data_IF_847685469067
#
_entry.id   IF_847685469067
#
_cell.length_a   1.000
_cell.length_b   1.000
_cell.length_c   1.000
_cell.angle_alpha   90.00
_cell.angle_beta   90.00
_cell.angle_gamma   90.00
#
_symmetry.space_group_name_H-M   'P 1'
#
loop_
_entity.id
_entity.type
_entity.pdbx_description
1 polymer ?
#
# COMPACT_ATOMS: atom_id res chain seq x y z
N UNK A 1 20.76 16.50 -29.67
CA UNK A 1 19.51 15.87 -28.39
C UNK A 1 20.66 14.99 -27.23
N UNK A 2 20.44 14.95 -26.38
CA UNK A 2 21.64 14.39 -25.27
C UNK A 2 20.10 13.05 -25.23
N UNK A 3 21.03 12.23 -25.81
CA UNK A 3 21.62 10.53 -25.96
C UNK A 3 21.63 9.70 -24.35
N UNK A 4 20.33 10.10 -23.49
CA UNK A 4 20.66 9.68 -21.79
C UNK A 4 20.28 8.58 -22.22
N UNK A 5 21.02 7.76 -21.57
CA UNK A 5 21.24 6.10 -21.55
C UNK A 5 19.99 5.52 -20.91
N UNK A 6 19.19 4.74 -21.28
CA UNK A 6 17.73 4.46 -21.14
C UNK A 6 18.11 3.30 -19.54
N UNK A 7 17.94 3.19 -19.09
CA UNK A 7 17.61 2.43 -17.44
C UNK A 7 17.46 1.41 -17.60
N UNK A 8 16.00 1.23 -18.42
CA UNK A 8 15.75 -0.74 -18.76
C UNK A 8 16.42 -1.23 -19.32
N UNK A 9 16.89 -0.73 -20.74
CA UNK A 9 17.41 -1.22 -21.58
C UNK A 9 19.05 -1.64 -21.34
N UNK A 10 19.66 -0.61 -20.54
CA UNK A 10 21.65 -1.03 -20.45
C UNK A 10 21.51 -2.19 -19.61
N UNK A 11 23.01 -2.67 -20.00
CA UNK A 11 23.38 -3.55 -19.46
C UNK A 11 23.55 -3.37 -17.68
N UNK A 12 22.84 -4.48 -16.98
CA UNK A 12 22.66 -4.24 -15.49
C UNK A 12 24.18 -4.09 -14.45
N UNK A 13 25.07 -4.22 -15.21
CA UNK A 13 26.54 -3.93 -14.34
C UNK A 13 27.09 -2.27 -14.80
N UNK A 14 27.17 -1.98 -16.10
CA UNK A 14 26.94 -0.70 -16.39
C UNK A 14 26.33 0.35 -15.43
N UNK A 15 24.98 -0.09 -15.16
CA UNK A 15 24.15 0.50 -14.74
C UNK A 15 24.31 0.85 -13.30
N UNK A 16 24.84 0.57 -12.46
CA UNK A 16 25.29 -0.17 -11.39
C UNK A 16 26.70 0.90 -11.10
N UNK A 17 27.39 0.73 -12.13
CA UNK A 17 28.99 1.15 -11.87
C UNK A 17 28.60 2.60 -12.00
N UNK A 18 27.38 3.10 -13.51
CA UNK A 18 27.39 4.60 -13.61
C UNK A 18 26.58 5.16 -11.87
N UNK A 19 25.84 4.13 -11.43
CA UNK A 19 25.35 4.68 -10.23
C UNK A 19 25.97 4.97 -9.22
N UNK A 20 26.99 4.01 -8.62
CA UNK A 20 28.47 4.26 -8.16
C UNK A 20 28.92 5.11 -7.94
N UNK A 21 29.33 6.26 -8.97
CA UNK A 21 29.89 7.11 -9.87
C UNK A 21 29.14 8.60 -9.44
N UNK A 22 28.06 8.46 -9.94
CA UNK A 22 27.38 9.42 -9.52
C UNK A 22 26.74 9.87 -8.14
N UNK A 23 26.71 8.58 -6.87
CA UNK A 23 26.63 8.89 -5.55
C UNK A 23 27.61 9.24 -5.05
N UNK A 24 28.95 9.01 -5.69
CA UNK A 24 30.07 9.43 -5.03
C UNK A 24 30.49 11.21 -5.60
N UNK A 25 30.42 11.05 -6.48
CA UNK A 25 30.06 12.52 -6.99
C UNK A 25 29.09 13.46 -6.03
N UNK A 26 28.30 12.81 -5.30
CA UNK A 26 27.48 13.67 -4.39
C UNK A 26 26.31 14.20 -5.01
N UNK A 27 25.84 13.16 -6.08
CA UNK A 27 24.05 13.23 -6.49
C UNK A 27 23.13 13.18 -5.74
N UNK A 28 22.17 14.02 -5.99
CA UNK A 28 21.13 13.01 -5.28
C UNK A 28 20.31 12.26 -6.05
N UNK A 29 19.33 11.45 -5.58
CA UNK A 29 18.83 10.33 -6.42
C UNK A 29 17.62 11.22 -7.46
N UNK A 30 17.10 12.45 -7.17
CA UNK A 30 16.37 12.97 -8.24
C UNK A 30 17.25 13.35 -9.07
N UNK A 31 18.34 14.07 -8.90
CA UNK A 31 19.31 14.55 -10.14
C UNK A 31 19.51 13.27 -10.81
N UNK A 32 20.22 12.85 -10.35
CA UNK A 32 20.72 10.99 -10.95
C UNK A 32 19.42 10.56 -11.96
N UNK A 33 18.36 10.67 -11.31
CA UNK A 33 16.89 10.01 -12.05
C UNK A 33 17.10 10.75 -13.28
N UNK A 34 17.18 12.70 -13.55
CA UNK A 34 17.70 13.38 -14.61
C UNK A 34 18.09 12.86 -15.83
N UNK A 35 19.44 12.23 -15.86
CA UNK A 35 20.68 11.84 -16.19
C UNK A 35 20.26 10.34 -16.99
N UNK A 36 19.12 9.30 -16.53
CA UNK A 36 18.65 7.85 -16.91
C UNK A 36 17.19 8.60 -18.26
N UNK A 37 16.85 7.87 -18.68
CA UNK A 37 15.88 8.23 -19.32
C UNK A 37 15.00 7.05 -19.34
N UNK A 38 13.66 6.83 -18.69
CA UNK A 38 13.01 5.67 -18.11
C UNK A 38 12.65 5.70 -16.61
N UNK A 39 14.01 6.25 -15.75
CA UNK A 39 14.08 6.17 -14.61
C UNK A 39 13.41 7.21 -13.71
N UNK A 40 13.25 6.86 -12.65
CA UNK A 40 12.67 8.06 -11.62
C UNK A 40 13.20 7.59 -10.15
N UNK A 41 13.17 8.70 -9.04
CA UNK A 41 13.98 8.79 -8.34
C UNK A 41 13.68 7.44 -7.29
N UNK A 42 12.78 6.97 -7.18
CA UNK A 42 12.50 5.75 -6.09
C UNK A 42 13.11 4.73 -6.72
N UNK A 43 13.30 4.37 -8.27
CA UNK A 43 13.98 3.32 -9.29
C UNK A 43 15.40 3.67 -8.23
N UNK A 44 15.85 4.76 -8.42
CA UNK A 44 17.26 4.78 -8.15
C UNK A 44 17.63 4.87 -6.56
N UNK A 45 16.67 5.44 -5.88
CA UNK A 45 16.85 5.20 -4.23
C UNK A 45 16.88 3.88 -3.54
N UNK A 46 15.99 2.47 -4.56
CA UNK A 46 16.20 1.55 -4.16
C UNK A 46 17.11 0.85 -4.67
N UNK A 47 17.54 1.04 -5.58
CA UNK A 47 18.49 0.15 -6.36
C UNK A 47 19.73 0.49 -5.35
N UNK A 48 20.10 1.81 -5.55
CA UNK A 48 21.21 2.18 -4.16
C UNK A 48 20.89 1.43 -2.92
N UNK A 49 20.05 1.56 -2.12
CA UNK A 49 19.82 0.89 -1.16
C UNK A 49 19.99 -0.65 -1.50
N UNK A 50 19.87 -0.88 -2.21
CA UNK A 50 20.23 -2.91 -2.64
C UNK A 50 21.82 -2.95 -2.43
N UNK A 51 22.39 -1.99 -3.38
CA UNK A 51 23.89 -2.10 -3.11
C UNK A 51 24.61 -1.14 -1.88
N UNK A 52 24.06 -0.86 -0.95
CA UNK A 52 24.48 -0.38 0.00
C UNK A 52 25.22 0.87 0.06
N UNK A 53 25.10 1.79 -1.09
CA UNK A 53 25.25 2.66 -0.87
C UNK A 53 24.38 3.52 -1.00
N UNK A 54 24.53 4.87 0.08
CA UNK A 54 24.43 6.15 0.69
C UNK A 54 24.36 7.49 0.02
N UNK A 55 23.42 7.91 -0.43
CA UNK A 55 23.56 9.62 -0.91
C UNK A 55 23.69 10.12 0.62
N UNK A 56 24.71 11.26 0.21
CA UNK A 56 24.85 12.72 1.29
C UNK A 56 23.31 12.95 1.44
N UNK A 57 23.36 12.91 2.61
CA UNK A 57 22.02 13.27 3.07
C UNK A 57 21.98 14.98 2.88
N UNK A 58 21.45 15.38 2.26
CA UNK A 58 21.29 16.90 2.51
C UNK A 58 20.56 17.29 3.53
N UNK A 59 20.90 17.60 4.55
CA UNK A 59 20.58 18.57 5.71
C UNK A 59 19.08 19.19 4.86
N UNK A 60 18.33 18.84 5.93
CA UNK A 60 16.67 19.21 5.66
C UNK A 60 16.76 20.88 5.67
N UNK A 61 16.84 21.30 4.21
CA UNK A 61 16.75 23.26 4.34
C UNK A 61 14.83 22.95 3.99
N UNK A 62 14.22 23.85 4.73
CA UNK A 62 13.05 23.86 5.00
C UNK A 62 12.28 24.50 4.02
N UNK A 63 11.52 23.77 3.89
CA UNK A 63 10.38 23.86 3.13
C UNK A 63 9.73 25.25 2.36
N UNK A 64 10.70 25.52 1.38
CA UNK A 64 10.05 26.77 0.07
C UNK A 64 8.26 27.23 0.04
N UNK A 65 7.82 27.73 -0.09
CA UNK A 65 6.05 27.87 0.06
C UNK A 65 6.04 27.67 -1.32
N UNK A 66 4.42 27.03 -1.67
CA UNK A 66 3.93 26.65 -2.76
C UNK A 66 3.46 27.91 -3.42
N UNK A 67 4.17 28.19 -5.11
CA UNK A 67 3.53 28.98 -6.01
C UNK A 67 2.53 28.30 -6.68
N UNK A 68 1.44 29.04 -7.17
CA UNK A 68 0.37 28.41 -7.85
C UNK A 68 0.33 28.05 -8.93
N UNK A 69 -0.05 26.91 -9.48
CA UNK A 69 0.21 26.08 -10.84
C UNK A 69 -1.03 26.16 -11.41
N UNK A 70 -1.04 26.87 -12.80
CA UNK A 70 -2.20 27.19 -13.54
C UNK A 70 -2.10 25.63 -14.44
N UNK A 71 -3.55 25.60 -14.42
CA UNK A 71 -4.65 24.30 -15.07
C UNK A 71 -4.04 24.49 -16.49
N UNK A 72 -3.98 23.50 -16.98
CA UNK A 72 -3.79 23.44 -18.35
C UNK A 72 -5.11 22.47 -19.16
N UNK A 73 -5.71 23.30 -19.76
CA UNK A 73 -6.82 22.23 -20.54
C UNK A 73 -6.81 21.39 -21.84
N UNK A 74 -6.55 20.45 -21.31
CA UNK A 74 -6.63 19.16 -23.00
C UNK A 74 -8.06 19.34 -23.71
N UNK A 75 -8.25 19.91 -24.93
CA UNK A 75 -9.24 19.74 -25.57
C UNK A 75 -8.40 17.78 -25.90
N UNK A 76 -9.61 16.73 -26.40
CA UNK A 76 -9.46 15.43 -26.65
C UNK A 76 -10.53 15.60 -28.11
N UNK A 77 -10.36 15.05 -28.90
CA UNK A 77 -10.42 14.69 -30.50
C UNK A 77 -10.87 12.97 -29.95
N UNK A 78 -11.58 12.57 -30.61
CA UNK A 78 -11.71 11.16 -30.64
C UNK A 78 -12.61 10.24 -29.82
N UNK A 79 -13.71 10.15 -30.51
CA UNK A 79 -14.84 9.62 -29.67
C UNK A 79 -15.16 7.81 -29.30
N UNK A 80 -15.70 7.39 -29.05
CA UNK A 80 -15.89 5.80 -28.53
C UNK A 80 -16.33 5.26 -27.41
N UNK A 81 -17.80 5.57 -27.24
CA UNK A 81 -19.15 4.89 -26.19
C UNK A 81 -18.56 4.00 -24.97
N UNK A 82 -18.43 4.38 -23.44
CA UNK A 82 -18.77 3.74 -22.48
C UNK A 82 -18.65 4.25 -21.77
N UNK A 83 -19.87 4.94 -20.81
CA UNK A 83 -19.78 5.60 -19.49
C UNK A 83 -19.50 5.06 -18.55
N UNK A 84 -18.38 4.78 -18.16
CA UNK A 84 -17.57 3.75 -16.89
C UNK A 84 -17.98 5.50 -15.74
N UNK A 85 -19.09 5.39 -15.08
CA UNK A 85 -18.97 6.73 -14.14
C UNK A 85 -18.20 6.28 -12.36
N UNK A 86 -16.42 6.34 -13.27
CA UNK A 86 -15.68 5.65 -12.31
C UNK A 86 -15.87 7.31 -11.30
N UNK A 87 -16.43 7.14 -10.58
CA UNK A 87 -16.44 7.70 -8.77
C UNK A 87 -15.17 7.93 -8.56
N UNK A 88 -14.49 9.01 -8.79
CA UNK A 88 -13.04 9.28 -8.16
C UNK A 88 -13.33 9.46 -7.00
N UNK A 89 -12.37 8.51 -6.47
CA UNK A 89 -12.37 8.61 -4.76
C UNK A 89 -11.59 9.91 -4.80
N UNK A 90 -12.01 10.66 -3.95
CA UNK A 90 -11.05 12.19 -3.86
C UNK A 90 -10.02 11.68 -2.68
N UNK A 91 -8.86 11.15 -2.46
CA UNK A 91 -8.44 11.51 -1.28
C UNK A 91 -8.52 12.22 -0.49
N UNK A 92 -9.38 12.30 0.14
CA UNK A 92 -9.69 12.96 1.28
C UNK A 92 -8.27 13.37 2.38
N UNK A 93 -7.77 13.94 2.47
CA UNK A 93 -6.93 14.29 3.71
C UNK A 93 -7.33 13.77 4.41
N UNK A 94 -6.55 13.24 5.35
CA UNK A 94 -6.87 12.11 6.75
C UNK A 94 -7.02 13.23 7.79
N UNK A 95 -6.50 14.36 7.87
CA UNK A 95 -6.28 14.88 8.61
C UNK A 95 -7.14 16.22 8.58
N UNK A 96 -8.50 16.20 7.90
CA UNK A 96 -9.06 17.19 7.37
C UNK A 96 -10.41 17.13 8.01
N UNK A 97 -10.55 16.31 8.34
CA UNK A 97 -12.21 15.84 8.87
C UNK A 97 -12.82 14.75 10.19
N UNK A 98 -11.42 15.38 11.23
CA UNK A 98 -11.88 14.80 12.69
C UNK A 98 -12.99 16.21 13.06
N UNK A 99 -14.16 16.08 12.38
CA UNK A 99 -14.81 16.51 13.05
C UNK A 99 -15.53 16.10 14.18
N UNK A 100 -16.02 16.53 15.36
CA UNK A 100 -16.40 16.06 16.61
C UNK A 100 -17.26 14.89 16.52
N UNK A 101 -18.55 15.52 15.55
CA UNK A 101 -19.90 14.55 15.28
C UNK A 101 -19.51 13.31 14.28
N UNK A 102 -18.32 13.28 13.41
CA UNK A 102 -17.40 12.08 13.30
C UNK A 102 -17.17 11.19 14.32
N UNK A 103 -16.32 11.43 14.98
CA UNK A 103 -15.79 10.77 16.17
C UNK A 103 -16.69 9.50 16.66
N UNK A 104 -18.05 11.12 17.31
CA UNK A 104 -19.13 10.40 17.71
C UNK A 104 -20.00 9.13 17.30
N UNK A 105 -20.11 9.27 15.95
CA UNK A 105 -20.51 8.80 15.14
C UNK A 105 -20.02 7.27 14.91
N UNK A 106 -18.83 7.36 15.11
CA UNK A 106 -17.85 5.89 15.47
C UNK A 106 -17.19 5.31 16.57
N UNK A 107 -17.86 6.14 17.51
CA UNK A 107 -18.04 5.50 18.57
C UNK A 107 -19.24 5.24 18.90
N UNK A 108 -20.86 5.21 18.89
CA UNK A 108 -22.04 5.03 18.75
C UNK A 108 -21.77 3.44 17.29
N UNK A 109 -20.88 3.26 16.81
CA UNK A 109 -20.98 2.08 15.78
C UNK A 109 -20.32 1.44 16.06
N UNK A 110 -19.17 1.50 17.08
CA UNK A 110 -18.13 0.81 17.80
C UNK A 110 -19.41 0.07 19.14
N UNK A 111 -20.22 0.81 19.57
CA UNK A 111 -21.08 0.44 21.09
C UNK A 111 -21.76 -0.80 20.48
N UNK A 112 -22.72 -0.29 19.42
CA UNK A 112 -23.74 -1.10 18.14
C UNK A 112 -23.66 -2.30 17.76
N UNK A 113 -22.11 -2.69 17.16
CA UNK A 113 -21.88 -4.05 16.78
C UNK A 113 -21.46 -4.63 18.09
N UNK A 114 -22.26 -6.02 18.27
CA UNK A 114 -21.60 -7.13 19.26
C UNK A 114 -20.41 -7.67 19.01
N UNK A 115 -19.13 -6.29 19.45
CA UNK A 115 -18.32 -7.40 18.45
C UNK A 115 -17.30 -8.46 19.44
N UNK A 116 -17.48 -9.68 19.25
CA UNK A 116 -16.92 -10.96 19.91
C UNK A 116 -15.31 -10.23 19.85
N UNK A 117 -14.26 -9.76 20.65
CA UNK A 117 -13.41 -9.21 20.76
C UNK A 117 -11.91 -10.62 20.81
N UNK A 118 -11.80 -11.20 19.74
CA UNK A 118 -11.22 -12.13 20.15
C UNK A 118 -9.45 -11.52 20.43
N UNK A 119 -8.77 -12.11 21.45
CA UNK A 119 -7.33 -11.71 21.45
C UNK A 119 -6.60 -12.41 20.71
N UNK A 120 -5.48 -11.56 20.20
CA UNK A 120 -4.44 -12.17 19.90
C UNK A 120 -3.96 -13.31 20.23
N UNK A 121 -4.29 -13.30 21.81
CA UNK A 121 -3.52 -14.57 22.52
C UNK A 121 -4.41 -15.93 21.94
N UNK A 122 -5.63 -16.13 21.59
CA UNK A 122 -6.94 -16.65 21.42
C UNK A 122 -7.35 -16.60 19.51
N UNK A 123 -6.11 -16.13 18.77
CA UNK A 123 -6.34 -16.15 17.22
C UNK A 123 -6.48 -17.45 16.77
N UNK A 124 -6.09 -18.32 17.13
CA UNK A 124 -6.33 -19.13 16.28
C UNK A 124 -7.43 -20.46 16.95
N UNK A 125 -7.74 -20.15 18.08
CA UNK A 125 -8.96 -20.65 18.76
C UNK A 125 -9.92 -20.51 17.90
N UNK A 126 -11.08 -21.53 17.83
CA UNK A 126 -12.57 -21.10 17.30
C UNK A 126 -13.37 -20.39 17.63
N UNK A 127 -14.12 -19.35 16.78
CA UNK A 127 -15.20 -18.42 17.25
C UNK A 127 -15.93 -19.45 18.13
N UNK A 128 -16.43 -18.90 19.86
CA UNK A 128 -17.63 -19.20 20.02
C UNK A 128 -18.71 -19.10 19.29
N UNK A 129 -19.65 -19.93 19.68
CA UNK A 129 -20.50 -20.28 18.83
C UNK A 129 -20.61 -20.51 16.76
N UNK A 130 -19.38 -20.82 16.45
CA UNK A 130 -18.94 -21.43 14.75
C UNK A 130 -18.78 -22.62 15.46
N UNK A 131 -18.59 -23.27 14.51
CA UNK A 131 -18.56 -24.82 14.09
C UNK A 131 -17.12 -24.25 13.32
N UNK A 132 -16.36 -25.34 13.17
CA UNK A 132 -14.91 -25.00 12.47
C UNK A 132 -15.08 -26.21 10.93
N UNK A 133 -14.70 -25.83 10.16
CA UNK A 133 -15.47 -26.39 8.86
C UNK A 133 -13.95 -27.16 8.34
N UNK A 134 -13.79 -28.24 7.83
CA UNK A 134 -12.83 -29.19 7.02
C UNK A 134 -12.06 -27.89 6.25
N UNK A 135 -10.82 -28.07 5.63
CA UNK A 135 -10.07 -27.58 4.78
C UNK A 135 -10.57 -27.97 3.45
N UNK A 136 -10.56 -26.47 2.77
CA UNK A 136 -11.39 -26.38 1.30
C UNK A 136 -13.21 -26.06 1.31
N UNK A 137 -13.80 -26.17 2.51
CA UNK A 137 -15.21 -26.03 2.42
C UNK A 137 -15.12 -24.48 1.99
N UNK A 138 -16.56 -23.56 1.93
CA UNK A 138 -16.72 -22.52 1.38
C UNK A 138 -17.18 -21.63 3.21
N UNK A 139 -16.61 -20.31 3.09
CA UNK A 139 -17.23 -19.57 4.55
C UNK A 139 -15.52 -18.93 5.12
N UNK A 140 -15.60 -18.15 5.84
CA UNK A 140 -14.34 -17.70 6.30
C UNK A 140 -12.91 -18.85 6.26
N UNK A 141 -11.73 -18.60 5.45
CA UNK A 141 -10.54 -19.47 5.29
C UNK A 141 -9.06 -19.16 6.39
N UNK A 142 -10.13 -18.61 7.55
CA UNK A 142 -8.92 -18.11 8.53
C UNK A 142 -8.78 -19.77 9.55
N UNK A 143 -7.88 -19.96 10.00
CA UNK A 143 -6.74 -21.34 10.09
C UNK A 143 -7.46 -20.95 11.86
N UNK A 144 -7.52 -22.00 12.27
CA UNK A 144 -8.82 -21.88 13.53
C UNK A 144 -8.36 -23.65 14.38
N UNK A 145 -7.26 -23.97 14.17
CA UNK A 145 -6.61 -25.33 14.99
C UNK A 145 -5.57 -25.18 16.05
N UNK A 146 -5.28 -24.00 16.25
CA UNK A 146 -4.29 -23.55 16.94
C UNK A 146 -3.01 -23.38 16.32
N UNK A 147 -1.47 -23.19 16.89
CA UNK A 147 -0.37 -23.49 16.53
C UNK A 147 0.08 -25.09 16.18
N UNK A 148 -0.63 -25.61 17.04
CA UNK A 148 -0.11 -26.91 17.04
C UNK A 148 -1.20 -28.00 16.38
N UNK A 149 -1.95 -27.76 16.44
CA UNK A 149 -2.93 -28.46 15.11
C UNK A 149 -2.22 -28.95 13.95
N UNK A 150 -3.43 -30.14 12.93
CA UNK A 150 -2.78 -29.96 11.63
C UNK A 150 -2.84 -28.78 10.85
N UNK A 151 -3.74 -28.49 11.11
CA UNK A 151 -3.79 -26.80 10.12
C UNK A 151 -4.85 -27.51 8.63
N UNK A 152 -5.67 -28.26 9.05
CA UNK A 152 -6.60 -28.77 8.28
C UNK A 152 -8.62 -28.32 8.73
N UNK A 153 -8.45 -27.15 10.14
CA UNK A 153 -9.83 -26.81 9.82
C UNK A 153 -9.71 -25.37 9.48
N UNK A 154 -10.85 -24.85 9.31
CA UNK A 154 -11.17 -23.21 8.88
C UNK A 154 -12.08 -22.97 9.73
N UNK A 155 -12.10 -21.40 10.09
CA UNK A 155 -13.61 -20.61 11.18
C UNK A 155 -15.21 -21.44 10.20
N UNK A 156 -15.24 -20.83 8.86
CA UNK A 156 -16.51 -21.39 8.16
C UNK A 156 -17.20 -20.28 8.31
N UNK A 157 -17.09 -19.25 9.27
CA UNK A 157 -18.06 -18.39 9.08
C UNK A 157 -18.78 -17.75 7.54
N UNK A 158 -19.64 -17.13 7.63
CA UNK A 158 -20.20 -16.29 6.46
C UNK A 158 -18.84 -15.32 6.58
N UNK A 159 -18.79 -14.67 5.13
CA UNK A 159 -18.05 -13.66 4.29
C UNK A 159 -18.80 -12.87 3.53
N UNK A 160 -18.32 -11.68 3.53
CA UNK A 160 -18.56 -11.29 1.91
C UNK A 160 -17.52 -11.62 1.08
N UNK A 161 -18.56 -11.38 -0.22
CA UNK A 161 -17.91 -12.01 -1.32
C UNK A 161 -16.93 -11.30 -1.89
N UNK A 162 -15.77 -12.22 -1.95
CA UNK A 162 -14.83 -11.06 -2.70
C UNK A 162 -13.27 -11.01 -1.47
N UNK A 163 -14.10 -11.03 0.01
CA UNK A 163 -13.39 -11.29 1.14
C UNK A 163 -12.92 -12.43 1.44
N UNK A 164 -11.82 -13.33 1.81
CA UNK A 164 -11.20 -14.77 2.15
C UNK A 164 -11.41 -15.17 3.83
N UNK A 165 -11.79 -13.92 4.66
CA UNK A 165 -12.08 -13.72 5.93
C UNK A 165 -13.42 -13.41 6.25
N UNK A 166 -14.07 -13.90 7.36
CA UNK A 166 -15.12 -13.16 8.54
C UNK A 166 -14.87 -11.75 8.51
N UNK A 167 -15.80 -10.49 9.46
CA UNK A 167 -15.41 -9.94 10.07
C UNK A 167 -14.89 -9.79 11.16
N UNK A 168 -14.87 -10.27 11.66
CA UNK A 168 -13.85 -10.67 12.94
C UNK A 168 -12.55 -11.09 12.57
N UNK A 169 -12.07 -12.50 12.02
CA UNK A 169 -10.78 -12.36 11.35
C UNK A 169 -10.07 -11.85 10.41
N UNK A 170 -10.48 -10.69 10.14
CA UNK A 170 -10.46 -9.57 8.87
C UNK A 170 -9.94 -8.84 9.94
N UNK A 171 -10.36 -8.52 11.00
CA UNK A 171 -9.96 -7.52 12.05
C UNK A 171 -8.92 -7.94 12.15
N UNK A 172 -8.87 -9.32 13.06
CA UNK A 172 -7.55 -10.13 13.15
C UNK A 172 -6.27 -10.08 12.61
N UNK A 173 -6.35 -10.36 11.25
CA UNK A 173 -5.50 -10.51 10.45
C UNK A 173 -4.76 -9.11 9.88
N UNK A 174 -5.71 -7.84 10.08
CA UNK A 174 -5.00 -6.38 10.03
C UNK A 174 -4.39 -6.28 10.91
N UNK A 175 -4.07 -6.56 12.19
CA UNK A 175 -3.72 -6.06 13.39
C UNK A 175 -4.15 -5.13 14.08
N UNK A 176 -5.49 -4.63 13.85
CA UNK A 176 -6.15 -3.39 14.54
C UNK A 176 -7.29 -3.61 15.76
#
# INVERSE_FOLDING_TARGET
>A
MSDLPNWKTMEPGARDELLRRYVEEGFSATEIAKKFTGCFRNSIAGRAHRMGLKFTSRQKVAKPEPKPTKSRETTGSWGGVVGKVRAKARKVDASQHLHVANIVNKAESRKADPVLRISRAAAFDPIPGIEPVPYGSSGCKFPVDGLDGPGLLWCGADREIGRPYCDVHSRLARGN
#
